data_IF_126853822105
#
_entry.id   IF_126853822105
#
_cell.length_a   1.000
_cell.length_b   1.000
_cell.length_c   1.000
_cell.angle_alpha   90.00
_cell.angle_beta   90.00
_cell.angle_gamma   90.00
#
_symmetry.space_group_name_H-M   'P 1'
#
loop_
_entity.id
_entity.type
_entity.pdbx_description
1 polymer ?
#
# COMPACT_ATOMS: atom_id res chain seq x y z
N UNK A 1 11.06 15.03 -6.89
CA UNK A 1 11.57 14.39 -8.18
C UNK A 1 10.68 13.01 -7.91
N UNK A 2 10.24 13.12 -9.55
CA UNK A 2 9.27 11.87 -9.45
C UNK A 2 10.12 10.77 -9.81
N UNK A 3 9.44 9.56 -9.08
CA UNK A 3 9.99 8.29 -8.52
C UNK A 3 8.80 7.46 -9.06
N UNK A 4 9.26 6.65 -9.39
CA UNK A 4 7.97 5.53 -10.56
C UNK A 4 8.96 3.74 -10.13
N UNK A 5 8.48 3.56 -9.38
CA UNK A 5 8.63 1.94 -9.07
C UNK A 5 7.86 0.87 -9.34
N UNK A 6 8.60 0.39 -10.66
CA UNK A 6 7.66 -1.06 -11.23
C UNK A 6 8.19 -1.78 -11.10
N UNK A 7 7.38 -2.97 -10.17
CA UNK A 7 7.88 -4.35 -9.43
C UNK A 7 6.93 -5.21 -10.48
N UNK A 8 7.05 -6.73 -10.72
CA UNK A 8 6.68 -7.79 -10.94
C UNK A 8 6.14 -8.59 -9.74
N UNK A 9 5.38 -9.10 -9.69
CA UNK A 9 4.44 -9.79 -8.84
C UNK A 9 4.28 -11.39 -9.25
N UNK A 10 5.01 -12.39 -9.27
CA UNK A 10 4.94 -13.57 -9.54
C UNK A 10 4.35 -14.49 -8.00
N UNK A 11 3.24 -15.18 -8.70
CA UNK A 11 2.62 -15.97 -7.43
C UNK A 11 2.04 -17.38 -8.52
N UNK A 12 2.05 -18.43 -7.32
CA UNK A 12 1.76 -19.63 -7.67
C UNK A 12 0.51 -19.67 -7.62
N UNK A 13 -0.93 -19.50 -8.16
CA UNK A 13 -2.20 -19.15 -8.50
C UNK A 13 -2.32 -21.14 -7.95
N UNK A 14 -4.20 -21.20 -7.54
CA UNK A 14 -3.89 -22.36 -6.96
C UNK A 14 -4.88 -23.46 -7.62
N UNK A 15 -4.44 -23.06 -9.04
CA UNK A 15 -4.43 -24.50 -10.21
C UNK A 15 -2.62 -25.11 -10.62
N UNK A 16 -2.09 -24.17 -9.36
CA UNK A 16 -0.42 -24.69 -9.90
C UNK A 16 0.07 -23.76 -11.14
N UNK A 17 -0.45 -22.93 -12.16
CA UNK A 17 0.12 -22.13 -12.78
C UNK A 17 0.57 -20.93 -12.03
N UNK A 18 2.05 -20.54 -12.54
CA UNK A 18 2.20 -19.47 -12.45
C UNK A 18 2.11 -17.78 -13.10
N UNK A 19 1.20 -17.03 -12.30
CA UNK A 19 1.28 -15.70 -12.69
C UNK A 19 1.41 -14.75 -12.51
N UNK A 20 2.24 -14.16 -13.29
CA UNK A 20 2.95 -12.66 -13.20
C UNK A 20 2.23 -11.57 -13.14
N UNK A 21 1.78 -10.79 -12.11
CA UNK A 21 1.15 -9.64 -12.04
C UNK A 21 2.52 -8.43 -12.37
N UNK A 22 1.67 -7.11 -12.76
CA UNK A 22 2.48 -5.89 -12.46
C UNK A 22 1.83 -4.90 -11.79
N UNK A 23 2.72 -4.56 -10.44
CA UNK A 23 2.47 -3.65 -9.82
C UNK A 23 3.30 -2.42 -9.40
N UNK A 24 2.76 -1.51 -9.23
CA UNK A 24 3.50 0.01 -9.16
C UNK A 24 3.51 1.01 -8.09
N UNK A 25 4.17 1.69 -7.62
CA UNK A 25 4.16 2.35 -6.88
C UNK A 25 5.23 3.66 -6.99
N UNK A 26 4.49 4.97 -7.18
CA UNK A 26 4.77 6.24 -7.64
C UNK A 26 4.84 7.14 -6.63
N UNK A 27 6.09 7.65 -6.20
CA UNK A 27 5.80 9.11 -5.35
C UNK A 27 6.18 10.05 -5.98
N UNK A 28 5.64 11.15 -5.79
CA UNK A 28 5.85 12.30 -6.81
C UNK A 28 6.58 13.40 -6.02
N UNK A 29 6.30 13.87 -4.97
CA UNK A 29 7.00 15.14 -3.72
C UNK A 29 6.72 14.78 -2.85
N UNK A 30 7.89 14.67 -1.83
CA UNK A 30 7.56 14.76 -0.27
C UNK A 30 8.20 15.99 0.61
N UNK A 31 8.04 16.93 -0.52
CA UNK A 31 8.52 18.27 0.40
C UNK A 31 8.02 18.51 1.67
N UNK A 32 6.74 18.40 1.90
CA UNK A 32 5.78 18.38 2.88
C UNK A 32 5.42 17.51 3.72
N UNK A 33 6.46 16.22 3.93
CA UNK A 33 6.55 15.56 4.82
C UNK A 33 6.13 14.35 3.92
N UNK A 34 5.46 13.04 5.29
CA UNK A 34 5.44 11.15 4.07
C UNK A 34 4.61 11.68 3.58
N UNK A 35 4.63 11.10 1.87
CA UNK A 35 3.94 10.65 1.16
C UNK A 35 2.91 9.57 1.70
N UNK A 36 1.58 10.07 1.48
CA UNK A 36 0.51 9.45 1.35
C UNK A 36 -0.28 8.71 0.03
N UNK A 37 -0.62 7.61 -0.07
CA UNK A 37 -1.05 6.52 -1.35
C UNK A 37 -1.69 5.76 -1.20
N UNK A 38 -3.17 5.81 -1.74
CA UNK A 38 -3.86 4.22 -2.05
C UNK A 38 -3.08 3.43 -3.21
N UNK A 39 -2.99 2.13 -2.27
CA UNK A 39 -3.22 0.72 -3.43
C UNK A 39 -4.34 0.62 -3.72
N UNK A 40 -4.70 0.46 -5.37
CA UNK A 40 -5.71 0.12 -6.46
C UNK A 40 -5.42 -1.57 -6.71
N UNK A 41 -6.72 -1.95 -6.65
CA UNK A 41 -6.26 -3.32 -7.80
C UNK A 41 -7.39 -3.06 -8.62
N UNK A 42 -6.67 -3.26 -9.86
CA UNK A 42 -7.71 -2.98 -11.06
C UNK A 42 -6.66 -3.50 -12.32
N UNK A 43 -7.71 -4.09 -13.23
CA UNK A 43 -7.16 -4.51 -14.47
C UNK A 43 -6.21 -3.48 -15.42
N UNK A 44 -6.57 -2.61 -15.62
CA UNK A 44 -6.94 -1.31 -16.01
C UNK A 44 -6.10 -0.10 -15.48
N UNK A 45 -5.11 -0.38 -14.59
CA UNK A 45 -4.03 0.47 -13.38
C UNK A 45 -3.23 0.88 -14.37
N UNK A 46 -3.32 2.09 -15.02
CA UNK A 46 -2.50 2.93 -15.59
C UNK A 46 -1.32 4.15 -15.09
N UNK A 47 -0.14 4.03 -14.94
CA UNK A 47 0.90 5.05 -14.36
C UNK A 47 0.31 6.88 -14.83
N UNK A 48 -0.35 6.88 -15.82
CA UNK A 48 -0.21 8.04 -16.41
C UNK A 48 -1.95 8.65 -16.03
N UNK A 49 -2.63 8.50 -14.75
CA UNK A 49 -3.55 8.58 -13.93
C UNK A 49 -3.43 9.04 -12.80
N UNK A 50 -2.16 9.09 -12.18
CA UNK A 50 -1.87 9.66 -11.10
C UNK A 50 -1.99 11.08 -11.06
N UNK A 51 -2.70 11.55 -9.93
CA UNK A 51 -2.98 12.89 -9.76
C UNK A 51 -1.03 14.01 -9.40
N UNK A 52 -0.82 14.71 -9.23
CA UNK A 52 0.61 15.58 -9.12
C UNK A 52 0.87 16.08 -8.36
N UNK A 53 0.15 15.00 -7.00
CA UNK A 53 0.43 15.26 -5.10
C UNK A 53 -0.03 14.13 -4.31
N UNK A 54 1.17 13.71 -4.22
CA UNK A 54 1.34 12.49 -3.08
C UNK A 54 1.74 11.24 -3.76
N UNK A 55 1.70 9.93 -3.03
CA UNK A 55 2.13 8.82 -3.44
C UNK A 55 0.66 7.95 -4.27
N UNK A 56 0.92 7.40 -5.02
CA UNK A 56 -0.07 6.12 -5.51
C UNK A 56 0.69 4.98 -6.04
N UNK A 57 -0.23 3.53 -5.59
CA UNK A 57 0.23 2.52 -5.70
C UNK A 57 -0.75 1.58 -6.51
N UNK A 58 -0.40 0.43 -6.76
CA UNK A 58 -1.23 -0.40 -7.25
C UNK A 58 -0.85 -1.73 -7.80
N UNK A 59 -1.97 -2.79 -8.15
CA UNK A 59 -1.22 -3.88 -9.13
C UNK A 59 -2.50 -4.35 -10.15
N UNK A 60 -2.26 -4.12 -10.81
CA UNK A 60 -2.63 -4.56 -12.50
C UNK A 60 -3.41 -6.04 -12.30
N UNK A 61 -4.18 -5.96 -11.52
CA UNK A 61 -4.89 -7.18 -11.44
C UNK A 61 -6.70 -7.25 -10.98
N UNK A 62 -7.25 -8.05 -11.40
CA UNK A 62 -8.97 -8.48 -11.18
C UNK A 62 -8.82 -8.91 -9.96
N UNK A 63 -9.30 -7.86 -9.10
CA UNK A 63 -10.02 -9.13 -7.83
C UNK A 63 -10.96 -9.96 -7.48
N UNK A 64 -11.88 -9.98 -9.01
CA UNK A 64 -13.24 -10.45 -8.82
C UNK A 64 -12.21 -12.18 -9.54
N UNK A 65 -11.24 -12.53 -10.29
CA UNK A 65 -10.89 -13.42 -10.94
C UNK A 65 -9.80 -13.80 -9.75
N UNK A 66 -9.42 -13.71 -8.71
CA UNK A 66 -8.35 -14.04 -7.85
C UNK A 66 -9.42 -14.61 -6.52
N UNK A 67 -8.73 -15.87 -5.74
CA UNK A 67 -9.14 -16.17 -4.80
C UNK A 67 -8.77 -15.15 -3.70
N UNK A 68 -9.22 -15.54 -2.07
CA UNK A 68 -8.75 -15.08 -1.52
C UNK A 68 -6.64 -15.16 -0.84
N UNK A 69 -6.58 -16.66 -0.85
CA UNK A 69 -5.61 -17.26 -1.22
C UNK A 69 -4.59 -16.49 -1.88
N UNK A 70 -4.65 -16.04 -3.26
CA UNK A 70 -4.20 -15.74 -4.36
C UNK A 70 -4.06 -14.20 -4.08
N UNK A 71 -4.53 -13.69 -3.53
CA UNK A 71 -4.78 -12.04 -3.60
C UNK A 71 -3.76 -11.67 -2.34
N UNK A 72 -3.79 -12.62 -1.41
CA UNK A 72 -2.94 -12.59 -0.06
C UNK A 72 -1.59 -13.08 -0.26
N UNK A 73 -1.37 -13.80 -1.46
CA UNK A 73 0.29 -14.45 -1.14
C UNK A 73 0.73 -13.00 -2.51
N UNK A 74 -0.08 -12.09 -3.51
CA UNK A 74 -0.12 -11.78 -4.24
C UNK A 74 0.55 -10.21 -3.40
N UNK A 75 -0.66 -9.93 -2.27
CA UNK A 75 -0.29 -9.11 -1.99
C UNK A 75 1.20 -8.50 -0.99
N UNK A 76 1.70 -9.67 -0.15
CA UNK A 76 3.07 -9.62 0.55
C UNK A 76 4.11 -10.27 -0.76
N UNK A 77 3.82 -10.59 -1.63
CA UNK A 77 5.00 -10.70 -2.95
C UNK A 77 4.90 -9.20 -2.98
N UNK A 78 4.14 -8.49 -3.84
CA UNK A 78 3.83 -6.76 -3.94
C UNK A 78 4.69 -6.22 -2.27
N UNK A 79 4.28 -6.44 -1.15
CA UNK A 79 4.73 -5.64 -0.11
C UNK A 79 6.54 -6.32 -0.14
N UNK A 80 6.78 -7.46 -0.22
CA UNK A 80 8.30 -7.77 -0.66
C UNK A 80 9.41 -6.93 -1.46
N UNK A 81 8.51 -6.56 -2.60
CA UNK A 81 9.52 -5.48 -3.71
C UNK A 81 8.92 -4.33 -3.33
N UNK A 82 8.22 -3.81 -2.37
CA UNK A 82 8.32 -2.24 -1.83
C UNK A 82 8.49 -1.95 -0.77
N UNK A 83 8.86 -2.98 0.03
CA UNK A 83 9.34 -2.88 1.88
C UNK A 83 10.62 -1.58 1.90
N UNK A 84 11.25 -2.00 0.58
CA UNK A 84 12.73 -0.26 1.10
C UNK A 84 11.80 1.07 0.37
N UNK A 85 10.85 0.67 -0.30
CA UNK A 85 10.56 2.08 -0.98
C UNK A 85 9.06 2.80 0.07
N UNK A 86 8.69 2.11 0.76
CA UNK A 86 7.23 2.04 2.25
C UNK A 86 8.18 2.69 3.09
N UNK A 87 7.73 3.33 4.21
CA UNK A 87 8.26 3.82 5.40
C UNK A 87 7.17 4.83 5.99
N UNK A 88 7.29 4.80 7.60
CA UNK A 88 6.48 5.44 8.56
C UNK A 88 6.57 6.91 8.06
N UNK A 89 7.71 7.06 7.95
CA UNK A 89 8.12 8.87 7.83
C UNK A 89 8.60 9.03 6.37
N UNK A 90 8.15 8.16 5.36
CA UNK A 90 8.72 8.17 4.15
C UNK A 90 7.43 8.20 3.13
N UNK A 91 7.07 6.70 3.23
CA UNK A 91 5.34 6.78 2.22
C UNK A 91 4.35 5.60 2.66
N UNK A 92 3.42 5.86 3.14
CA UNK A 92 2.72 5.33 3.79
C UNK A 92 1.69 4.86 3.08
N UNK A 93 0.98 3.62 2.58
CA UNK A 93 0.14 2.74 1.82
C UNK A 93 -1.25 3.63 2.47
N UNK A 94 -2.54 3.57 1.92
CA UNK A 94 -4.23 3.49 2.68
C UNK A 94 -4.47 1.93 1.15
N UNK A 95 -5.60 2.19 1.79
CA UNK A 95 -6.67 0.96 0.90
C UNK A 95 -7.36 2.41 -0.02
N UNK A 96 -7.86 1.85 -1.27
CA UNK A 96 -8.44 2.43 -2.29
C UNK A 96 -9.31 1.83 -3.12
N UNK A 97 -9.66 1.49 -4.00
CA UNK A 97 -10.53 0.43 -4.58
C UNK A 97 -9.96 -0.53 -5.04
N UNK A 98 -10.62 -1.68 -4.33
CA UNK A 98 -10.19 -3.16 -4.34
C UNK A 98 -9.83 -3.76 -3.95
N UNK A 99 -8.80 -2.86 -3.20
CA UNK A 99 -8.06 -2.99 -1.44
C UNK A 99 -8.75 -2.35 0.41
N UNK A 100 -9.34 -3.51 0.61
CA UNK A 100 -9.68 -3.34 1.72
C UNK A 100 -9.05 -3.01 2.96
N UNK A 101 -9.67 -3.49 4.12
CA UNK A 101 -8.83 -3.61 5.90
C UNK A 101 -8.39 -4.70 5.49
N UNK A 102 -8.15 -6.00 5.73
CA UNK A 102 -7.99 -7.20 5.17
C UNK A 102 -6.25 -7.45 4.10
N UNK A 103 -6.40 -6.14 3.22
CA UNK A 103 -5.23 -6.39 2.25
C UNK A 103 -4.36 -5.66 3.25
N UNK A 104 -4.57 -4.46 3.81
CA UNK A 104 -3.79 -3.62 4.81
C UNK A 104 -3.46 -4.53 6.15
N UNK A 105 -3.80 -5.49 6.84
CA UNK A 105 -3.41 -6.42 7.45
C UNK A 105 -2.35 -7.41 6.96
N UNK A 106 -2.59 -7.72 5.75
CA UNK A 106 -1.44 -8.37 5.29
C UNK A 106 -0.16 -7.85 4.88
N UNK A 107 -0.05 -6.54 4.49
CA UNK A 107 0.68 -5.45 4.15
C UNK A 107 1.54 -5.50 5.53
N UNK A 108 1.35 -5.01 6.56
CA UNK A 108 1.45 -4.89 7.96
C UNK A 108 2.53 -5.86 8.16
N UNK A 109 1.13 -7.25 8.41
CA UNK A 109 2.42 -8.48 8.38
C UNK A 109 3.50 -8.62 7.61
N UNK A 110 3.52 -8.20 6.31
CA UNK A 110 4.65 -8.56 6.42
C UNK A 110 5.38 -7.64 6.12
N UNK A 111 5.12 -6.39 5.88
CA UNK A 111 6.13 -5.77 6.50
C UNK A 111 6.85 -5.95 7.95
N UNK A 112 6.16 -6.27 8.72
CA UNK A 112 6.68 -6.36 10.37
C UNK A 112 7.65 -7.41 9.80
N UNK A 113 7.81 -8.60 8.78
CA UNK A 113 9.02 -9.59 9.14
C UNK A 113 10.12 -8.60 8.42
N UNK A 114 10.15 -8.03 7.90
CA UNK A 114 11.28 -7.25 7.58
C UNK A 114 12.18 -5.80 8.09
N UNK A 115 10.75 -5.45 9.20
CA UNK A 115 11.63 -4.15 9.80
C UNK A 115 11.05 -3.80 11.00
N UNK A 116 10.29 -4.74 11.45
CA UNK A 116 9.84 -5.53 12.95
C UNK A 116 8.99 -4.72 13.05
N UNK A 117 7.80 -4.68 13.85
CA UNK A 117 6.26 -4.39 14.88
C UNK A 117 6.07 -3.05 13.83
N UNK A 118 5.75 -2.48 13.39
CA UNK A 118 5.09 -1.14 12.66
C UNK A 118 3.63 -0.70 12.61
N UNK A 119 3.01 -0.53 13.59
CA UNK A 119 1.53 -0.31 13.07
C UNK A 119 1.23 0.48 12.35
N UNK A 120 2.39 1.85 11.88
CA UNK A 120 1.79 2.96 11.34
C UNK A 120 2.64 2.80 10.31
N UNK A 121 2.72 1.73 9.52
CA UNK A 121 2.87 1.74 7.95
C UNK A 121 2.19 1.60 7.40
N UNK A 122 0.57 1.65 7.53
CA UNK A 122 -0.43 1.02 6.87
C UNK A 122 -1.37 1.57 7.75
N UNK A 123 -2.76 2.39 6.23
CA UNK A 123 -3.88 3.19 7.47
C UNK A 123 -4.44 2.11 6.80
N UNK A 124 -5.88 2.78 7.60
CA UNK A 124 -6.93 1.50 7.11
C UNK A 124 -7.19 -0.22 7.71
N UNK A 125 -6.37 -0.46 8.81
CA UNK A 125 -6.17 -1.88 9.17
C UNK A 125 -7.82 -1.61 9.79
N UNK A 126 -7.72 -3.59 10.17
CA UNK A 126 -9.03 -3.45 10.43
C UNK A 126 -9.10 -3.27 11.73
N UNK A 127 -9.96 -2.75 12.49
CA UNK A 127 -10.34 -2.84 14.09
C UNK A 127 -9.86 -3.67 14.59
N UNK A 128 -10.28 -4.86 14.71
CA UNK A 128 -10.72 -5.86 15.23
C UNK A 128 -9.27 -6.89 15.49
N UNK A 129 -8.45 -6.18 14.60
CA UNK A 129 -7.10 -6.85 14.91
C UNK A 129 -5.70 -5.98 15.45
N UNK A 130 -6.32 -4.37 15.73
CA UNK A 130 -5.39 -4.06 16.22
C UNK A 130 -5.78 -2.97 16.80
N UNK A 131 -7.12 -2.93 17.61
CA UNK A 131 -7.65 -1.67 18.33
C UNK A 131 -7.98 -0.05 18.36
N UNK A 132 -8.99 0.56 18.95
CA UNK A 132 -9.04 1.81 18.89
C UNK A 132 -7.95 2.48 18.88
N UNK A 133 -6.85 2.50 20.08
CA UNK A 133 -5.76 3.23 20.11
C UNK A 133 -4.60 3.16 19.09
N UNK A 134 -4.72 2.15 18.04
CA UNK A 134 -3.77 2.41 16.49
C UNK A 134 -4.58 3.45 15.50
N UNK A 135 -5.83 3.30 15.28
CA UNK A 135 -6.85 4.17 14.89
C UNK A 135 -6.56 5.70 15.07
N UNK A 136 -6.32 5.94 16.54
CA UNK A 136 -6.48 7.44 17.46
C UNK A 136 -4.64 8.03 16.71
N UNK A 137 -3.63 6.53 17.22
CA UNK A 137 -2.30 7.46 16.69
C UNK A 137 -1.93 7.52 15.41
N UNK A 138 -2.63 6.96 14.53
CA UNK A 138 -2.34 7.27 12.70
C UNK A 138 -3.38 8.60 12.52
N UNK A 139 -4.22 8.98 12.63
CA UNK A 139 -5.25 9.92 13.31
C UNK A 139 -4.57 11.03 13.33
N UNK A 140 -3.76 11.50 14.83
CA UNK A 140 -2.78 11.78 15.84
C UNK A 140 -1.90 12.25 14.54
N UNK A 141 -0.87 11.30 13.83
CA UNK A 141 0.32 11.18 13.41
C UNK A 141 -0.34 12.50 12.41
N UNK A 142 -1.24 11.53 11.21
CA UNK A 142 -1.63 12.04 9.98
C UNK A 142 -2.36 13.45 10.53
N UNK A 143 -2.80 13.52 11.13
CA UNK A 143 -3.71 14.60 11.65
C UNK A 143 -2.31 16.15 11.55
N UNK A 144 -1.33 15.56 12.33
CA UNK A 144 -0.09 16.73 12.75
C UNK A 144 0.63 16.75 11.40
N UNK A 145 0.59 16.16 10.48
CA UNK A 145 1.65 16.15 9.57
C UNK A 145 0.43 17.14 8.46
N UNK A 146 -1.27 16.50 8.22
CA UNK A 146 -2.17 17.06 7.47
C UNK A 146 -2.11 18.35 7.64
N UNK A 147 -2.21 19.26 9.21
CA UNK A 147 -2.40 20.93 9.27
C UNK A 147 -1.49 21.23 9.18
N UNK A 148 -0.40 20.99 8.82
CA UNK A 148 0.90 21.94 8.00
C UNK A 148 0.83 21.56 6.69
N UNK A 149 -0.28 21.05 6.10
CA UNK A 149 -0.25 21.15 4.94
C UNK A 149 -1.48 22.14 4.07
N UNK A 150 -2.43 22.06 5.44
CA UNK A 150 -3.15 23.39 4.93
C UNK A 150 -3.45 24.72 5.43
N UNK A 151 -1.37 24.82 6.18
CA UNK A 151 -0.95 26.10 6.06
C UNK A 151 -0.11 26.81 5.30
N UNK A 152 0.22 26.33 4.44
CA UNK A 152 1.07 27.15 3.19
C UNK A 152 0.29 27.58 1.93
#
# INVERSE_FOLDING_TARGET
>A
MYQGFLVECTIPKDDGTLASFVGFRVQHDNARGPMKGGIRYHPELHVAKIPYGGAKGGIGCDPSELNISELERLTRVFTQKIHDVIGIHTDVPAPDMGTGPQRMAWILDEYSKFHGHSPAIVTGKPIDLWGEMLQQEEDCYLKHYSMNMERA
#
